data_IF_652644462661
#
_entry.id   IF_652644462661
#
_cell.length_a   1.000
_cell.length_b   1.000
_cell.length_c   1.000
_cell.angle_alpha   90.00
_cell.angle_beta   90.00
_cell.angle_gamma   90.00
#
_symmetry.space_group_name_H-M   'P 1'
#
loop_
_entity.id
_entity.type
_entity.pdbx_description
1 polymer ?
#
# COMPACT_ATOMS: atom_id res chain seq x y z
N UNK A 1 15.54 10.71 10.58
CA UNK A 1 15.89 10.03 9.59
C UNK A 1 15.05 10.58 8.20
N UNK A 2 15.58 11.58 7.72
CA UNK A 2 14.67 11.63 5.73
C UNK A 2 14.31 10.42 5.51
N UNK A 3 13.03 9.74 5.45
CA UNK A 3 12.67 8.80 4.61
C UNK A 3 12.48 9.17 3.05
N UNK A 4 13.68 9.03 2.04
CA UNK A 4 13.66 9.20 1.01
C UNK A 4 12.05 8.42 0.06
N UNK A 5 10.76 8.50 0.27
CA UNK A 5 9.69 7.87 -0.45
C UNK A 5 10.14 7.50 -1.93
N UNK A 6 10.26 6.45 -2.11
CA UNK A 6 10.39 6.26 -3.88
C UNK A 6 8.56 5.78 -4.10
N UNK A 7 8.57 6.38 -5.39
CA UNK A 7 7.16 6.28 -6.20
C UNK A 7 7.27 5.17 -7.42
N UNK A 8 6.93 3.97 -7.33
CA UNK A 8 6.69 3.27 -8.60
C UNK A 8 5.53 3.09 -9.09
N UNK A 9 5.23 2.69 -10.71
CA UNK A 9 4.09 2.83 -10.80
C UNK A 9 4.18 1.17 -11.24
N UNK A 10 2.80 0.91 -10.85
CA UNK A 10 2.03 -0.37 -10.59
C UNK A 10 1.22 -0.82 -11.98
N UNK A 11 0.65 -1.88 -11.92
CA UNK A 11 -0.39 -2.52 -12.54
C UNK A 11 -1.32 -3.37 -10.89
N UNK A 12 -2.48 -2.99 -10.78
CA UNK A 12 -3.40 -3.65 -9.83
C UNK A 12 -4.42 -4.01 -10.65
N UNK A 13 -5.36 -5.11 -9.98
CA UNK A 13 -6.82 -5.57 -10.86
C UNK A 13 -6.79 -4.84 -11.99
N UNK A 14 -7.04 -6.66 -13.04
CA UNK A 14 -7.17 -6.15 -14.36
C UNK A 14 -6.45 -5.12 -14.85
N UNK A 15 -5.45 -4.80 -14.46
CA UNK A 15 -4.18 -4.17 -14.84
C UNK A 15 -4.25 -2.73 -15.08
N UNK A 16 -5.09 -1.99 -14.09
CA UNK A 16 -5.86 -0.88 -13.42
C UNK A 16 -3.80 -0.26 -13.41
N UNK A 17 -3.92 0.56 -14.02
CA UNK A 17 -2.29 1.51 -13.54
C UNK A 17 -1.99 2.36 -12.08
N UNK A 18 -1.82 1.86 -11.37
CA UNK A 18 -2.03 2.66 -10.17
C UNK A 18 -0.36 3.06 -9.41
N UNK A 19 0.04 4.54 -8.84
CA UNK A 19 1.45 4.56 -8.11
C UNK A 19 1.48 4.13 -6.68
N UNK A 20 2.43 3.30 -6.48
CA UNK A 20 2.87 2.65 -5.18
C UNK A 20 3.93 3.45 -4.69
N UNK A 21 3.63 3.86 -3.16
CA UNK A 21 4.74 4.45 -2.73
C UNK A 21 5.24 3.14 -1.96
N UNK A 22 6.84 3.20 -1.65
CA UNK A 22 7.57 2.53 -1.60
C UNK A 22 7.88 3.17 -0.16
N UNK A 23 7.13 2.54 1.33
CA UNK A 23 7.56 3.24 2.40
C UNK A 23 8.30 2.56 3.40
N UNK A 24 9.54 2.77 3.54
CA UNK A 24 10.20 2.07 4.61
C UNK A 24 9.95 2.07 6.24
N UNK A 25 9.25 3.59 6.67
CA UNK A 25 8.48 3.62 7.31
C UNK A 25 7.27 2.93 8.23
N UNK A 26 6.71 2.44 7.28
CA UNK A 26 5.62 1.85 7.00
C UNK A 26 5.52 0.64 7.53
N UNK A 27 5.24 -0.26 8.57
CA UNK A 27 5.40 -1.26 9.61
C UNK A 27 4.48 -2.28 8.86
N UNK A 28 2.93 -1.49 8.16
CA UNK A 28 2.34 -2.27 7.77
C UNK A 28 2.78 -3.07 5.91
N UNK A 29 2.49 -3.98 5.69
CA UNK A 29 2.46 -4.86 4.61
C UNK A 29 1.70 -3.80 2.96
N UNK A 30 0.82 -3.60 3.14
CA UNK A 30 0.23 -2.68 2.16
C UNK A 30 -0.75 -2.25 3.22
N UNK A 31 -0.88 -0.97 1.69
CA UNK A 31 -2.05 -0.34 2.17
C UNK A 31 -3.06 0.52 0.98
N UNK A 32 -4.08 0.48 0.96
CA UNK A 32 -4.80 1.08 -0.38
C UNK A 32 -5.60 1.91 -0.21
N UNK A 33 -6.12 2.75 -1.04
CA UNK A 33 -6.91 3.73 -0.67
C UNK A 33 -8.37 3.10 -0.85
N UNK A 34 -9.52 3.67 0.13
CA UNK A 34 -10.55 3.11 0.26
C UNK A 34 -11.44 3.24 -1.14
N UNK A 35 -11.15 4.85 -1.90
CA UNK A 35 -11.96 4.97 -3.01
C UNK A 35 -11.29 4.29 -4.43
N UNK A 36 -10.10 3.97 -4.22
CA UNK A 36 -9.61 3.03 -5.50
C UNK A 36 -9.95 1.58 -5.36
N UNK A 37 -9.81 1.17 -3.64
CA UNK A 37 -10.23 -0.52 -3.69
C UNK A 37 -12.04 -0.46 -4.31
N UNK A 38 -12.59 0.43 -4.08
CA UNK A 38 -14.19 0.18 -4.38
C UNK A 38 -14.61 0.65 -5.40
N UNK A 39 -13.44 1.73 -6.13
CA UNK A 39 -13.69 1.94 -8.47
C UNK A 39 -12.89 0.43 -8.72
N UNK A 40 -12.42 -0.03 -8.07
CA UNK A 40 -12.06 -1.18 -8.52
C UNK A 40 -12.71 -2.26 -8.26
N UNK A 41 -13.63 -2.28 -7.45
CA UNK A 41 -14.43 -3.62 -6.83
C UNK A 41 -13.44 -4.54 -6.28
N UNK A 42 -12.62 -4.46 -5.57
CA UNK A 42 -11.41 -5.44 -5.07
C UNK A 42 -12.28 -6.35 -4.28
N UNK A 43 -11.85 -7.40 -4.01
CA UNK A 43 -12.49 -8.34 -3.21
C UNK A 43 -12.23 -7.89 -1.43
N UNK A 44 -13.28 -7.53 -0.40
CA UNK A 44 -13.20 -7.55 0.57
C UNK A 44 -12.98 -8.72 1.35
N UNK A 45 -11.60 -9.22 1.55
CA UNK A 45 -12.01 -10.34 2.23
C UNK A 45 -11.78 -10.28 3.91
N UNK A 46 -12.13 -8.75 5.17
CA UNK A 46 -12.33 -8.92 6.18
C UNK A 46 -13.27 -7.09 6.30
N UNK A 47 -14.16 -7.05 6.79
CA UNK A 47 -14.47 -5.59 6.97
C UNK A 47 -14.30 -4.47 8.56
N UNK A 48 -13.83 -5.63 9.29
CA UNK A 48 -13.74 -5.32 10.57
C UNK A 48 -12.76 -4.05 10.83
N UNK A 49 -12.93 -3.17 11.22
CA UNK A 49 -12.23 -1.67 11.24
C UNK A 49 -10.97 -1.93 12.41
N UNK A 50 -9.80 -1.22 12.21
CA UNK A 50 -8.70 -1.60 12.68
C UNK A 50 -8.16 0.31 12.88
N UNK A 51 -7.82 0.46 14.28
CA UNK A 51 -7.10 1.24 14.15
C UNK A 51 -5.44 1.29 14.11
N UNK A 52 -5.00 2.24 13.16
CA UNK A 52 -3.57 1.95 12.73
C UNK A 52 -2.72 3.05 13.54
N UNK A 53 -1.70 2.68 13.84
CA UNK A 53 -0.36 3.62 14.80
C UNK A 53 -0.32 4.81 13.70
N UNK A 54 0.20 6.11 14.10
CA UNK A 54 0.27 7.22 13.78
C UNK A 54 1.38 6.99 12.48
N UNK A 55 0.62 7.77 11.36
CA UNK A 55 1.37 8.19 10.39
C UNK A 55 2.38 9.67 11.02
N UNK A 56 3.38 9.85 10.50
CA UNK A 56 4.36 11.06 11.02
C UNK A 56 3.39 12.24 11.45
N UNK A 57 3.05 12.94 12.51
CA UNK A 57 3.02 14.18 12.70
C UNK A 57 1.15 14.36 12.57
N UNK A 58 0.44 13.44 12.39
CA UNK A 58 -1.13 13.73 12.07
C UNK A 58 -1.35 13.57 13.43
N UNK A 59 -2.04 14.51 14.50
CA UNK A 59 -2.58 14.17 15.46
C UNK A 59 -4.60 13.44 14.75
N UNK A 60 -3.90 12.49 15.43
CA UNK A 60 -5.27 11.30 15.14
C UNK A 60 -4.84 10.07 14.45
N UNK A 61 -5.25 8.86 15.21
CA UNK A 61 -5.52 7.44 14.44
C UNK A 61 -6.03 7.30 13.35
N UNK A 62 -5.39 6.73 12.59
CA UNK A 62 -5.74 6.30 10.93
C UNK A 62 -6.43 5.25 11.20
N UNK A 63 -7.66 4.90 10.72
CA UNK A 63 -9.06 3.91 10.84
C UNK A 63 -8.52 3.14 9.24
N UNK A 64 -8.23 1.98 9.48
CA UNK A 64 -8.14 0.72 8.68
C UNK A 64 -10.25 0.57 8.68
N UNK A 65 -10.33 0.55 7.04
CA UNK A 65 -11.83 0.13 7.06
C UNK A 65 -12.19 -1.16 6.52
N UNK A 66 -11.16 -2.15 6.59
CA UNK A 66 -11.05 -3.50 6.32
C UNK A 66 -9.76 -3.99 5.44
N UNK A 67 -10.10 -5.29 4.46
CA UNK A 67 -8.66 -5.62 4.20
C UNK A 67 -9.07 -5.97 3.38
N UNK A 68 -9.09 -5.98 1.37
CA UNK A 68 -8.81 -6.10 0.32
C UNK A 68 -7.68 -7.24 0.09
N UNK A 69 -8.01 -7.84 -1.24
CA UNK A 69 -7.04 -8.90 -1.70
C UNK A 69 -7.11 -8.18 -3.32
N UNK A 70 -5.59 -8.61 -3.82
CA UNK A 70 -5.84 -8.17 -5.34
C UNK A 70 -4.50 -8.69 -6.15
N UNK A 71 -4.29 -8.52 -7.34
CA UNK A 71 -3.34 -8.74 -7.75
C UNK A 71 -1.97 -7.35 -7.97
N UNK A 72 -1.02 -7.77 -7.61
CA UNK A 72 -0.19 -6.54 -8.02
C UNK A 72 0.63 -6.98 -9.23
N UNK A 73 1.13 -6.38 -10.01
CA UNK A 73 2.13 -6.79 -11.13
C UNK A 73 3.08 -5.68 -11.21
N UNK A 74 4.56 -5.55 -10.70
CA UNK A 74 5.46 -4.71 -11.01
C UNK A 74 6.33 -5.48 -12.13
N UNK A 75 7.01 -4.89 -13.27
CA UNK A 75 8.19 -5.49 -13.73
C UNK A 75 8.34 -6.67 -13.74
N UNK A 76 7.44 -7.66 -14.20
CA UNK A 76 7.20 -8.72 -14.53
C UNK A 76 6.76 -9.67 -13.09
N UNK A 77 7.22 -9.07 -11.85
CA UNK A 77 6.47 -9.53 -10.86
C UNK A 77 5.13 -9.91 -10.55
N UNK A 78 4.82 -10.31 -10.62
CA UNK A 78 2.88 -10.86 -10.12
C UNK A 78 2.82 -11.47 -8.71
N UNK A 79 2.25 -10.81 -7.83
CA UNK A 79 1.77 -11.53 -6.40
C UNK A 79 0.14 -10.69 -6.19
N UNK A 80 -0.26 -11.88 -5.73
CA UNK A 80 -1.57 -11.62 -4.90
C UNK A 80 -1.23 -11.62 -3.58
N UNK A 81 -1.58 -9.97 -3.26
CA UNK A 81 -1.08 -9.06 -2.17
C UNK A 81 -2.63 -9.20 -0.92
N UNK A 82 -2.50 -8.51 0.11
CA UNK A 82 -3.80 -8.29 0.99
C UNK A 82 -3.20 -7.12 1.69
N UNK A 83 -4.05 -5.77 1.42
CA UNK A 83 -3.66 -4.76 2.09
C UNK A 83 -4.91 -3.98 2.52
N UNK A 84 -4.48 -3.41 3.89
CA UNK A 84 -5.70 -2.49 4.66
C UNK A 84 -6.55 -1.39 3.86
N UNK A 85 -7.38 -1.51 3.72
CA UNK A 85 -8.20 -0.26 3.11
C UNK A 85 -8.36 0.82 4.00
N UNK A 86 -7.23 2.40 3.56
CA UNK A 86 -7.93 3.30 4.39
C UNK A 86 -8.04 4.63 4.10
N UNK A 87 -9.00 5.34 4.42
CA UNK A 87 -9.89 6.56 3.90
C UNK A 87 -8.75 7.58 3.76
N UNK A 88 -8.42 8.29 2.79
CA UNK A 88 -7.95 9.73 2.73
C UNK A 88 -6.59 9.08 2.34
N UNK A 89 -6.14 8.25 2.04
CA UNK A 89 -4.71 7.74 1.79
C UNK A 89 -3.61 8.63 0.46
N UNK A 90 -2.82 9.49 1.04
CA UNK A 90 -2.21 10.17 0.18
C UNK A 90 -1.87 9.42 -1.36
N UNK A 91 -1.53 8.37 -1.37
CA UNK A 91 -1.37 8.01 -2.82
C UNK A 91 -2.31 6.86 -2.63
N UNK A 92 -2.05 6.17 -4.03
CA UNK A 92 -3.18 5.33 -4.52
C UNK A 92 -3.17 3.53 -3.13
N UNK A 93 -1.66 3.18 -3.31
CA UNK A 93 -1.08 2.33 -2.55
C UNK A 93 0.03 2.14 -1.66
N UNK A 94 0.40 1.91 -0.62
CA UNK A 94 1.48 1.96 -0.28
C UNK A 94 2.30 0.36 -0.07
N UNK A 95 3.20 0.30 -0.14
CA UNK A 95 4.20 -0.57 0.12
C UNK A 95 5.21 -0.13 1.43
N UNK A 96 4.62 -0.89 2.40
CA UNK A 96 5.50 -0.91 3.56
C UNK A 96 6.73 -1.72 3.72
N UNK A 97 8.03 -1.96 4.32
CA UNK A 97 8.70 -2.34 4.98
C UNK A 97 8.66 -3.97 4.85
N UNK A 98 7.59 -4.78 5.64
CA UNK A 98 7.18 -6.12 5.64
C UNK A 98 7.32 -6.41 3.84
N UNK A 99 6.57 -5.94 3.24
CA UNK A 99 6.23 -6.13 1.63
C UNK A 99 8.05 -5.59 1.11
N UNK A 100 8.30 -5.02 0.89
CA UNK A 100 9.89 -4.37 0.88
C UNK A 100 10.79 -5.73 1.45
N UNK A 101 11.17 -6.40 2.22
CA UNK A 101 11.91 -6.63 2.64
C UNK A 101 11.84 -8.16 2.26
N UNK A 102 10.45 -8.76 2.18
CA UNK A 102 9.86 -10.22 1.58
C UNK A 102 10.43 -10.19 0.30
N UNK A 103 10.01 -9.34 -0.52
CA UNK A 103 10.65 -9.21 -2.07
C UNK A 103 11.57 -9.13 -2.26
N UNK A 104 12.68 -9.10 -1.10
CA UNK A 104 14.25 -8.30 -1.74
C UNK A 104 14.27 -6.78 -2.05
N UNK A 105 13.11 -5.86 -1.96
CA UNK A 105 13.64 -4.79 -2.57
C UNK A 105 15.04 -4.34 -2.25
N UNK A 106 15.49 -3.81 -3.17
CA UNK A 106 16.94 -3.04 -3.18
C UNK A 106 16.59 -1.70 -3.44
N UNK A 107 16.51 -0.30 -2.77
CA UNK A 107 16.16 0.76 -3.22
C UNK A 107 17.55 1.35 -3.05
N UNK A 108 18.32 1.57 -4.77
CA UNK A 108 19.33 2.14 -4.87
C UNK A 108 18.82 3.58 -5.55
N UNK A 109 19.00 3.96 -4.56
CA UNK A 109 18.81 5.83 -5.06
C UNK A 109 20.45 6.53 -5.21
N UNK A 110 20.85 5.79 -6.09
CA UNK A 110 22.09 6.32 -6.58
C UNK A 110 21.40 8.25 -7.13
N UNK A 111 21.85 9.24 -6.10
CA UNK A 111 22.36 10.37 -6.62
C UNK A 111 23.01 11.07 -8.07
#
# INVERSE_FOLDING_TARGET
>A
MSSKSAVITTRIHKGTQADALIDTGCDLYALIDHNLARKLHLLVVDRSERLLGSFSDAIGATKATGVVVFNLKLCGYDEKIFAYTVRSLSDNLFLGKPWIERNRILYNATT
#
